data_IF_017055988078
#
_entry.id   IF_017055988078
#
_cell.length_a   1.000
_cell.length_b   1.000
_cell.length_c   1.000
_cell.angle_alpha   90.00
_cell.angle_beta   90.00
_cell.angle_gamma   90.00
#
_symmetry.space_group_name_H-M   'P 1'
#
loop_
_entity.id
_entity.type
_entity.pdbx_description
1 polymer ?
#
# COMPACT_ATOMS: atom_id res chain seq x y z
N UNK A 1 2.18 -2.28 34.44
CA UNK A 1 1.90 -3.23 33.22
C UNK A 1 1.71 -4.65 33.45
N UNK A 2 0.76 -5.13 33.13
CA UNK A 2 0.84 -6.92 33.02
C UNK A 2 1.44 -7.43 32.08
N UNK A 3 2.36 -8.23 32.11
CA UNK A 3 3.84 -8.28 30.91
C UNK A 3 3.28 -10.05 31.40
N UNK A 4 3.27 -10.74 29.62
CA UNK A 4 3.06 -11.89 29.66
C UNK A 4 3.98 -12.70 29.50
N UNK A 5 4.65 -13.69 29.56
CA UNK A 5 5.26 -14.97 29.12
C UNK A 5 4.75 -15.65 27.46
N UNK A 6 5.74 -15.70 26.53
CA UNK A 6 5.11 -16.87 25.49
C UNK A 6 6.24 -17.46 25.21
N UNK A 7 6.30 -18.40 23.94
CA UNK A 7 7.32 -18.50 23.28
C UNK A 7 6.85 -18.84 21.61
N UNK A 8 8.07 -17.92 20.83
CA UNK A 8 7.16 -18.20 19.36
C UNK A 8 8.91 -18.86 18.65
N UNK A 9 8.60 -19.83 18.32
CA UNK A 9 9.65 -20.62 17.32
C UNK A 9 11.23 -20.81 18.35
N UNK A 10 10.48 -21.22 19.83
CA UNK A 10 11.59 -21.93 20.61
C UNK A 10 12.42 -20.29 21.73
N UNK A 11 12.24 -19.31 21.24
CA UNK A 11 12.37 -17.97 21.75
C UNK A 11 11.25 -17.49 23.01
N UNK A 12 11.87 -17.50 24.34
CA UNK A 12 11.13 -16.87 25.43
C UNK A 12 10.87 -15.43 25.07
N UNK A 13 9.80 -14.97 25.34
CA UNK A 13 9.50 -13.63 24.94
C UNK A 13 8.79 -12.95 25.66
N UNK A 14 8.66 -11.43 26.17
CA UNK A 14 7.56 -10.97 27.23
C UNK A 14 7.29 -9.32 26.94
N UNK A 15 6.37 -9.35 26.55
CA UNK A 15 5.44 -8.63 26.45
C UNK A 15 4.30 -8.29 27.04
N UNK A 16 3.52 -6.85 26.66
CA UNK A 16 2.39 -6.31 27.70
C UNK A 16 1.45 -7.25 26.96
N UNK A 17 0.37 -7.56 27.58
CA UNK A 17 -0.87 -8.66 28.02
C UNK A 17 -1.57 -8.07 26.53
N UNK A 18 -1.90 -7.06 26.51
CA UNK A 18 -2.76 -6.13 25.64
C UNK A 18 -2.26 -6.49 23.95
N UNK A 19 -0.35 -6.92 23.79
CA UNK A 19 -0.27 -7.22 22.33
C UNK A 19 -0.76 -8.23 21.64
N UNK A 20 -0.60 -8.15 19.98
CA UNK A 20 -0.75 -9.57 19.40
C UNK A 20 -0.10 -10.31 19.28
N UNK A 21 -0.09 -11.67 18.42
CA UNK A 21 0.89 -12.37 18.44
C UNK A 21 1.60 -11.37 17.38
N UNK A 22 1.40 -10.93 16.71
CA UNK A 22 2.12 -10.32 15.46
C UNK A 22 2.72 -9.48 16.15
N UNK A 23 3.02 -8.35 16.76
CA UNK A 23 3.62 -7.27 17.62
C UNK A 23 4.60 -8.54 18.59
N UNK A 24 4.04 -9.29 19.58
CA UNK A 24 5.31 -10.19 19.97
C UNK A 24 6.47 -10.56 19.46
N UNK A 25 5.99 -11.01 18.08
CA UNK A 25 6.75 -11.62 16.89
C UNK A 25 7.74 -10.67 16.50
N UNK A 26 7.42 -9.31 16.01
CA UNK A 26 8.31 -8.26 15.81
C UNK A 26 9.39 -7.94 16.45
N UNK A 27 8.76 -7.91 17.92
CA UNK A 27 9.87 -7.64 19.14
C UNK A 27 10.86 -8.58 19.08
N UNK A 28 10.76 -9.38 19.19
CA UNK A 28 12.06 -10.63 18.74
C UNK A 28 12.31 -10.96 17.06
N UNK A 29 12.40 -10.06 16.09
CA UNK A 29 12.66 -9.93 14.87
C UNK A 29 12.14 -11.22 14.06
N UNK A 30 11.12 -11.82 14.38
CA UNK A 30 10.61 -12.77 13.90
C UNK A 30 9.25 -12.39 12.65
N UNK A 31 9.89 -12.61 11.56
CA UNK A 31 8.94 -12.08 10.18
C UNK A 31 7.25 -13.26 10.05
N UNK A 32 6.74 -12.38 10.43
CA UNK A 32 5.46 -13.15 9.93
C UNK A 32 4.76 -12.17 8.75
N UNK A 33 4.37 -12.90 7.53
CA UNK A 33 3.91 -11.88 6.66
C UNK A 33 2.33 -11.53 6.79
N UNK A 34 2.00 -10.42 6.10
CA UNK A 34 0.69 -9.45 5.66
C UNK A 34 0.76 -9.20 5.01
N UNK A 35 -0.65 -9.00 4.33
CA UNK A 35 -1.37 -8.23 3.00
C UNK A 35 -1.93 -6.90 3.77
N UNK A 36 -3.39 -7.16 4.24
CA UNK A 36 -4.18 -6.30 4.92
C UNK A 36 -3.98 -5.82 6.66
N UNK A 37 -3.18 -6.38 7.26
CA UNK A 37 -2.49 -5.35 8.25
C UNK A 37 -1.62 -4.30 7.86
N UNK A 38 -2.11 -3.15 8.54
CA UNK A 38 -1.14 -1.99 8.29
C UNK A 38 -1.32 -0.99 9.92
N UNK A 39 -0.27 -1.13 10.11
CA UNK A 39 -0.12 -1.03 11.67
C UNK A 39 -0.93 0.40 12.26
N UNK A 40 -1.60 0.30 12.92
CA UNK A 40 -2.19 1.45 13.62
C UNK A 40 -3.53 2.13 13.18
N UNK A 41 -3.56 1.53 11.79
CA UNK A 41 -4.74 1.63 11.16
C UNK A 41 -6.15 0.42 10.29
N UNK A 42 -5.39 -0.84 9.64
CA UNK A 42 -6.40 -1.70 9.33
C UNK A 42 -5.61 -2.97 10.15
N UNK A 43 -6.68 -3.47 10.70
CA UNK A 43 -6.52 -5.01 11.51
C UNK A 43 -7.44 -5.87 11.82
N UNK A 44 -7.84 -6.12 10.46
CA UNK A 44 -9.08 -7.38 10.01
C UNK A 44 -9.08 -8.60 9.79
N UNK A 45 -7.95 -9.29 9.98
CA UNK A 45 -6.99 -10.71 9.55
C UNK A 45 -8.11 -11.33 8.37
N UNK A 46 -8.46 -10.32 7.54
CA UNK A 46 -9.11 -10.93 6.44
C UNK A 46 -8.02 -11.93 5.43
N UNK A 47 -7.10 -11.10 5.27
CA UNK A 47 -5.93 -11.86 4.14
C UNK A 47 -5.48 -13.35 4.30
N UNK A 48 -5.56 -13.42 5.77
CA UNK A 48 -5.21 -15.15 6.45
C UNK A 48 -3.60 -15.30 5.59
N UNK A 49 -2.48 -14.12 5.34
CA UNK A 49 -0.93 -14.16 5.18
C UNK A 49 -0.63 -14.46 6.46
N UNK A 50 -0.75 -13.58 7.50
CA UNK A 50 -0.30 -14.02 9.19
C UNK A 50 -0.61 -14.75 9.70
N UNK A 51 -1.08 -16.62 9.37
CA UNK A 51 -0.92 -17.71 10.02
C UNK A 51 -0.03 -17.80 11.04
N UNK A 52 -0.72 -18.37 11.56
CA UNK A 52 0.60 -19.08 12.75
C UNK A 52 0.04 -20.24 13.45
N UNK A 53 0.11 -21.20 13.91
CA UNK A 53 -0.36 -22.29 14.68
C UNK A 53 0.42 -22.14 16.42
N UNK A 54 -0.42 -22.21 17.03
CA UNK A 54 -0.74 -22.37 18.34
C UNK A 54 -0.71 -23.64 18.94
N UNK A 55 0.52 -24.27 19.80
CA UNK A 55 0.14 -25.58 20.65
C UNK A 55 -1.42 -25.66 21.11
N UNK A 56 -1.80 -26.95 21.05
CA UNK A 56 -2.83 -27.18 21.16
C UNK A 56 -4.45 -26.52 20.79
N UNK A 57 -3.81 -25.69 19.96
CA UNK A 57 -5.42 -25.38 18.94
C UNK A 57 -5.31 -25.99 17.76
N UNK A 58 -6.93 -26.07 17.37
CA UNK A 58 -7.26 -27.09 16.34
C UNK A 58 -7.22 -26.56 14.68
N UNK A 59 -7.37 -25.29 14.95
CA UNK A 59 -7.12 -24.45 13.31
C UNK A 59 -5.81 -22.96 13.51
N UNK A 60 -5.69 -22.81 12.43
CA UNK A 60 -4.78 -21.81 12.66
C UNK A 60 -5.03 -20.38 12.86
N UNK A 61 -4.51 -19.71 13.91
CA UNK A 61 -4.61 -18.83 14.11
C UNK A 61 -4.13 -17.09 13.63
N UNK A 62 -4.94 -15.61 13.22
CA UNK A 62 -4.04 -15.17 12.68
C UNK A 62 -3.30 -13.93 13.68
N UNK A 63 -2.14 -14.20 13.53
CA UNK A 63 -1.46 -13.36 14.37
C UNK A 63 -1.43 -11.73 14.34
N UNK A 64 -2.24 -11.12 13.65
CA UNK A 64 -2.43 -10.22 13.40
C UNK A 64 -3.94 -9.73 14.34
N UNK A 65 -4.55 -10.36 15.12
CA UNK A 65 -5.90 -9.93 15.67
C UNK A 65 -5.92 -11.30 16.66
N UNK A 66 -5.13 -11.83 17.29
CA UNK A 66 -4.55 -13.13 18.00
C UNK A 66 -3.88 -12.32 19.12
N UNK A 67 -4.34 -11.96 20.46
CA UNK A 67 -3.78 -11.63 21.84
C UNK A 67 -3.22 -12.79 21.97
N UNK A 68 -2.50 -12.02 22.95
CA UNK A 68 -1.33 -13.21 23.93
C UNK A 68 -1.87 -13.50 24.95
N UNK A 69 -1.43 -14.93 25.07
CA UNK A 69 -1.56 -15.18 26.55
C UNK A 69 -0.61 -16.22 27.22
N UNK A 70 -1.02 -16.05 28.70
CA UNK A 70 0.30 -16.58 29.35
C UNK A 70 0.32 -18.01 28.59
N UNK A 71 2.19 -18.54 28.86
CA UNK A 71 2.13 -19.85 28.44
C UNK A 71 2.31 -20.36 27.08
N UNK A 72 1.38 -19.12 25.74
CA UNK A 72 1.31 -19.67 24.92
C UNK A 72 2.62 -20.15 23.66
N UNK A 73 2.43 -20.85 23.09
CA UNK A 73 3.52 -21.64 22.05
C UNK A 73 3.37 -21.16 20.73
N UNK A 74 4.11 -20.54 19.88
CA UNK A 74 3.63 -20.25 18.69
C UNK A 74 5.15 -20.97 17.84
N UNK A 75 4.39 -21.05 17.02
CA UNK A 75 5.32 -21.75 15.46
C UNK A 75 4.77 -21.00 14.17
N UNK A 76 5.76 -20.11 13.73
CA UNK A 76 5.41 -19.39 12.50
C UNK A 76 5.72 -19.80 11.00
N UNK A 77 6.07 -20.95 11.25
CA UNK A 77 6.91 -21.76 9.84
C UNK A 77 6.92 -23.44 9.71
N UNK A 78 5.99 -24.07 10.17
CA UNK A 78 5.45 -25.21 9.48
C UNK A 78 5.25 -24.98 8.46
N UNK A 79 5.12 -26.92 7.91
CA UNK A 79 4.90 -26.92 6.59
C UNK A 79 3.21 -26.46 6.21
N UNK A 80 2.31 -26.57 7.24
CA UNK A 80 1.02 -26.44 7.17
C UNK A 80 1.28 -24.86 7.07
N UNK A 81 1.39 -24.29 7.99
CA UNK A 81 1.31 -23.02 7.62
C UNK A 81 2.36 -22.49 6.38
N UNK A 82 2.99 -23.00 5.19
CA UNK A 82 3.47 -22.61 4.39
C UNK A 82 2.68 -22.72 3.20
N UNK A 83 1.71 -23.87 3.07
CA UNK A 83 0.79 -24.47 2.46
C UNK A 83 -0.56 -23.72 2.82
N UNK A 84 -0.76 -23.18 3.55
CA UNK A 84 -2.01 -22.47 3.89
C UNK A 84 -1.85 -21.17 2.98
N UNK A 85 -1.01 -20.41 3.45
CA UNK A 85 -0.33 -19.47 3.03
C UNK A 85 -0.24 -19.64 1.38
N UNK A 86 0.45 -20.26 0.68
CA UNK A 86 0.66 -20.44 -0.77
C UNK A 86 -0.87 -20.60 -1.17
N UNK A 87 -1.59 -21.45 -0.77
CA UNK A 87 -3.33 -21.39 -0.50
C UNK A 87 -4.01 -20.17 -1.09
N UNK A 88 -3.81 -19.29 0.07
CA UNK A 88 -4.23 -17.76 0.05
C UNK A 88 -3.81 -17.42 -0.98
N UNK A 89 -2.61 -17.15 -1.07
CA UNK A 89 -2.13 -16.57 -2.57
C UNK A 89 -2.69 -16.37 -3.87
N UNK A 90 -2.59 -17.76 -4.31
CA UNK A 90 -3.30 -18.67 -5.34
C UNK A 90 -5.19 -18.09 -5.32
N UNK A 91 -5.42 -18.20 -3.97
CA UNK A 91 -6.95 -17.80 -4.10
C UNK A 91 -6.87 -16.40 -4.48
N UNK A 92 -6.11 -15.72 -3.86
CA UNK A 92 -6.17 -13.98 -4.04
C UNK A 92 -6.31 -13.42 -5.74
N UNK A 93 -4.99 -14.86 -6.08
CA UNK A 93 -4.52 -14.68 -7.44
C UNK A 93 -5.94 -15.23 -8.77
N UNK A 94 -6.58 -15.96 -7.99
CA UNK A 94 -7.76 -16.47 -8.87
C UNK A 94 -8.70 -15.33 -9.50
N UNK A 95 -9.16 -14.37 -8.61
CA UNK A 95 -9.89 -13.01 -9.13
C UNK A 95 -8.52 -11.78 -9.25
N UNK A 96 -7.95 -11.95 -8.89
CA UNK A 96 -6.64 -10.80 -9.69
C UNK A 96 -6.39 -10.98 -10.92
N UNK A 97 -6.52 -9.70 -11.52
CA UNK A 97 -5.25 -9.29 -12.84
C UNK A 97 -4.08 -9.63 -12.85
N UNK A 98 -3.79 -10.47 -13.80
CA UNK A 98 -1.92 -10.54 -13.38
C UNK A 98 -0.76 -9.87 -14.53
N UNK A 99 -1.50 -9.18 -14.76
CA UNK A 99 -0.68 -8.08 -16.17
C UNK A 99 0.33 -7.35 -15.36
N UNK A 100 1.04 -7.74 -14.86
CA UNK A 100 2.52 -7.18 -13.88
C UNK A 100 3.07 -6.64 -14.50
N UNK A 101 3.65 -7.15 -16.16
CA UNK A 101 4.84 -6.55 -16.67
C UNK A 101 3.94 -5.11 -17.38
N UNK A 102 2.80 -4.69 -17.30
CA UNK A 102 2.64 -2.86 -17.63
C UNK A 102 2.27 -2.29 -16.57
N UNK A 103 2.15 -2.95 -15.41
CA UNK A 103 1.68 -2.73 -13.72
C UNK A 103 2.16 -1.47 -13.60
N UNK A 104 1.55 -0.78 -12.89
CA UNK A 104 1.99 0.32 -12.25
C UNK A 104 2.73 0.54 -10.93
N UNK A 105 2.34 -0.70 -10.12
CA UNK A 105 3.08 -1.17 -9.02
C UNK A 105 4.11 -2.42 -9.38
N UNK A 106 4.79 -3.01 -10.80
CA UNK A 106 5.59 -3.76 -10.59
C UNK A 106 7.09 -3.54 -10.05
N UNK A 107 7.69 -4.15 -9.35
CA UNK A 107 8.82 -4.43 -8.46
C UNK A 107 8.57 -3.53 -7.04
N UNK A 108 7.28 -2.91 -6.87
CA UNK A 108 6.93 -2.42 -5.29
C UNK A 108 5.96 -2.87 -5.09
N UNK A 109 4.67 -4.04 -5.94
CA UNK A 109 3.85 -4.88 -5.64
C UNK A 109 4.07 -6.15 -4.28
N UNK A 110 3.44 -5.52 -3.01
CA UNK A 110 3.28 -6.55 -1.65
C UNK A 110 2.97 -8.12 -2.23
N UNK A 111 1.93 -7.97 -2.77
CA UNK A 111 1.03 -9.36 -3.17
C UNK A 111 2.47 -10.14 -4.28
N UNK A 112 2.94 -9.53 -5.02
CA UNK A 112 3.72 -9.79 -6.20
C UNK A 112 5.27 -10.13 -5.06
N UNK A 113 5.65 -9.85 -4.24
CA UNK A 113 6.40 -10.01 -3.08
C UNK A 113 6.50 -11.40 -2.16
N UNK A 114 5.40 -11.74 -1.80
CA UNK A 114 4.63 -12.78 -1.19
C UNK A 114 4.36 -13.87 -2.30
N UNK A 115 4.35 -13.99 -3.39
CA UNK A 115 4.07 -15.20 -4.63
C UNK A 115 5.49 -15.35 -4.63
N UNK A 116 6.82 -14.46 -4.74
CA UNK A 116 7.53 -15.00 -4.50
C UNK A 116 8.61 -15.50 -3.73
N UNK A 117 8.27 -15.12 -2.42
CA UNK A 117 8.54 -15.50 -1.04
C UNK A 117 8.09 -17.12 -1.10
N UNK A 118 6.48 -17.32 -0.84
CA UNK A 118 6.20 -18.64 -1.32
C UNK A 118 6.00 -19.70 -2.87
N UNK A 119 6.88 -19.39 -3.65
CA UNK A 119 7.01 -19.91 -5.12
C UNK A 119 5.96 -20.19 -5.43
N UNK A 120 4.86 -19.29 -5.33
CA UNK A 120 3.65 -19.70 -6.33
C UNK A 120 3.82 -19.40 -7.70
N UNK A 121 3.71 -20.38 -8.73
CA UNK A 121 4.33 -20.61 -9.68
C UNK A 121 3.09 -21.04 -10.90
N UNK A 122 1.88 -21.82 -10.00
CA UNK A 122 0.94 -22.15 -10.54
C UNK A 122 -0.48 -21.56 -10.28
N UNK A 123 -1.60 -21.48 -10.45
CA UNK A 123 -2.94 -21.12 -10.89
C UNK A 123 -3.85 -22.14 -10.81
N UNK A 124 -4.07 -23.33 -9.46
CA UNK A 124 -5.23 -24.34 -9.78
C UNK A 124 -6.35 -23.84 -9.82
N UNK A 125 -6.33 -22.74 -9.40
CA UNK A 125 -8.30 -22.11 -9.34
C UNK A 125 -8.73 -21.39 -10.25
N UNK A 126 -8.89 -21.61 -11.21
CA UNK A 126 -9.31 -21.42 -12.68
C UNK A 126 -11.17 -21.04 -12.55
N UNK A 127 -11.84 -19.62 -12.59
CA UNK A 127 -12.57 -19.23 -12.43
C UNK A 127 -12.88 -17.45 -12.92
N UNK A 128 -14.39 -17.23 -12.79
CA UNK A 128 -14.63 -15.35 -13.31
C UNK A 128 -13.47 -14.83 -12.66
N UNK A 129 -12.71 -13.55 -13.29
CA UNK A 129 -12.29 -12.46 -12.84
C UNK A 129 -13.19 -11.53 -12.66
N UNK A 130 -12.97 -10.74 -11.86
CA UNK A 130 -13.25 -8.94 -12.10
C UNK A 130 -12.97 -8.21 -13.15
N UNK A 131 -13.72 -7.94 -13.64
CA UNK A 131 -13.96 -7.26 -15.34
C UNK A 131 -12.81 -5.98 -14.67
N UNK A 132 -11.73 -5.25 -15.93
CA UNK A 132 -11.32 -4.30 -15.01
C UNK A 132 -11.83 -3.21 -16.36
N UNK A 133 -12.77 -2.54 -15.24
CA UNK A 133 -13.29 -1.44 -15.83
C UNK A 133 -12.60 -0.19 -14.56
N UNK A 134 -11.87 1.09 -15.62
CA UNK A 134 -11.07 1.77 -15.06
C UNK A 134 -11.97 2.70 -14.59
N UNK A 135 -11.67 3.57 -13.54
CA UNK A 135 -12.16 4.72 -12.76
C UNK A 135 -10.96 6.05 -13.05
N UNK A 136 -11.33 6.55 -13.76
CA UNK A 136 -10.33 7.33 -14.56
C UNK A 136 -10.68 8.90 -14.47
N UNK A 137 -11.95 9.14 -14.37
CA UNK A 137 -12.47 10.51 -14.31
C UNK A 137 -12.08 11.78 -12.93
N UNK A 138 -11.58 11.06 -12.15
CA UNK A 138 -11.01 12.13 -11.19
C UNK A 138 -10.00 12.92 -11.79
N UNK A 139 -9.76 13.92 -11.15
CA UNK A 139 -8.08 14.61 -11.67
C UNK A 139 -6.68 14.00 -11.44
N UNK A 140 -7.03 13.06 -10.18
CA UNK A 140 -5.36 12.69 -9.31
C UNK A 140 -5.63 11.68 -8.92
N UNK A 141 -7.07 10.89 -9.23
CA UNK A 141 -6.98 9.49 -8.80
C UNK A 141 -7.65 8.21 -9.81
N UNK A 142 -6.73 6.82 -10.25
CA UNK A 142 -7.31 6.29 -10.91
C UNK A 142 -7.44 4.95 -9.77
N UNK A 143 -8.57 4.02 -9.99
CA UNK A 143 -9.37 3.23 -9.45
C UNK A 143 -9.05 1.96 -10.31
N UNK A 144 -8.58 1.05 -10.43
CA UNK A 144 -8.68 -0.43 -10.72
C UNK A 144 -8.97 -1.35 -9.94
N UNK A 145 -10.31 -1.87 -9.68
CA UNK A 145 -10.92 -2.88 -9.48
C UNK A 145 -10.33 -4.34 -9.41
N UNK A 146 -10.17 -4.57 -10.92
CA UNK A 146 -9.94 -6.03 -11.02
C UNK A 146 -7.95 -6.21 -10.73
N UNK A 147 -7.35 -5.57 -9.85
CA UNK A 147 -6.47 -5.88 -9.30
C UNK A 147 -6.28 -5.35 -7.46
N UNK A 148 -7.84 -5.42 -7.81
CA UNK A 148 -7.89 -5.26 -5.57
C UNK A 148 -7.90 -6.66 -5.38
N UNK A 149 -7.25 -6.52 -4.26
CA UNK A 149 -7.43 -8.24 -3.19
C UNK A 149 -8.47 -7.61 -1.83
N UNK A 150 -9.19 -6.93 -2.13
CA UNK A 150 -9.89 -6.26 -1.24
C UNK A 150 -9.57 -6.48 0.65
N UNK A 151 -8.50 -6.15 0.48
CA UNK A 151 -7.51 -5.94 1.93
C UNK A 151 -8.28 -4.99 2.80
N UNK A 152 -9.07 -3.77 2.47
CA UNK A 152 -9.53 -2.62 2.72
C UNK A 152 -9.10 -1.61 3.45
N UNK A 153 -7.50 -1.60 3.16
CA UNK A 153 -6.79 -0.68 4.04
C UNK A 153 -6.59 0.36 3.75
N UNK A 154 -7.23 0.93 2.36
CA UNK A 154 -7.33 1.79 1.81
C UNK A 154 -8.91 2.45 2.10
N UNK A 155 -9.54 1.72 2.13
CA UNK A 155 -10.99 1.73 3.07
C UNK A 155 -10.72 2.54 4.60
N UNK A 156 -9.91 1.56 5.29
CA UNK A 156 -9.64 2.15 6.48
C UNK A 156 -8.97 3.18 6.82
N UNK A 157 -7.73 3.74 5.90
CA UNK A 157 -7.51 4.43 5.97
C UNK A 157 -8.09 6.14 5.39
N UNK A 158 -9.35 6.04 4.45
CA UNK A 158 -10.03 6.99 4.15
C UNK A 158 -10.89 7.45 5.44
N UNK A 159 -11.56 6.28 5.91
CA UNK A 159 -12.21 6.67 7.22
C UNK A 159 -11.59 6.77 7.93
N UNK A 160 -10.69 6.38 8.80
CA UNK A 160 -10.09 6.59 10.09
C UNK A 160 -9.22 7.11 10.05
N UNK A 161 -8.34 7.49 9.24
CA UNK A 161 -6.82 8.51 9.57
C UNK A 161 -7.53 9.66 8.95
N UNK A 162 -7.78 9.89 7.79
CA UNK A 162 -8.41 10.74 6.55
C UNK A 162 -9.56 11.47 7.14
N UNK A 163 -10.46 10.93 7.98
CA UNK A 163 -11.95 11.09 8.61
C UNK A 163 -12.90 11.49 7.46
N UNK A 164 -12.72 10.98 5.59
CA UNK A 164 -13.39 11.34 4.64
C UNK A 164 -14.08 10.80 4.31
N UNK A 165 -14.04 9.24 4.09
CA UNK A 165 -15.09 8.90 4.09
C UNK A 165 -15.74 8.13 2.62
N UNK A 166 -14.40 8.57 1.59
CA UNK A 166 -15.33 8.75 0.25
C UNK A 166 -15.15 7.40 -0.51
N UNK A 167 -14.62 6.13 0.33
CA UNK A 167 -14.92 5.04 -0.19
C UNK A 167 -14.83 4.30 0.74
N UNK A 168 -15.73 2.76 -0.09
CA UNK A 168 -16.32 2.21 1.20
C UNK A 168 -16.71 0.66 0.74
N UNK A 169 -16.74 -0.50 1.17
CA UNK A 169 -16.75 -1.75 0.42
C UNK A 169 -18.55 -1.82 -0.01
N UNK A 170 -18.59 -2.08 -0.91
CA UNK A 170 -20.34 -2.51 -2.09
C UNK A 170 -20.58 -4.07 -2.36
N UNK A 171 -21.24 -4.09 -1.74
CA UNK A 171 -21.78 -5.77 -2.68
C UNK A 171 -21.40 -6.50 -1.55
N UNK A 172 -21.78 -8.03 -2.13
CA UNK A 172 -21.45 -9.29 -0.81
C UNK A 172 -20.78 -10.18 -2.04
N UNK A 173 -19.88 -11.23 -1.25
CA UNK A 173 -20.06 -11.94 -1.77
C UNK A 173 -18.63 -12.48 -3.04
N UNK A 174 -18.88 -12.86 -3.77
CA UNK A 174 -18.07 -12.64 -5.43
C UNK A 174 -17.77 -10.72 -6.34
N UNK A 175 -19.46 -10.71 -6.29
CA UNK A 175 -19.32 -9.43 -6.55
C UNK A 175 -18.70 -8.29 -5.09
N UNK A 176 -17.92 -8.48 -4.68
CA UNK A 176 -17.59 -7.50 -3.50
C UNK A 176 -16.44 -6.83 -4.15
N UNK A 177 -16.24 -5.10 -3.77
CA UNK A 177 -15.78 -4.40 -4.61
C UNK A 177 -15.53 -2.99 -3.71
N UNK A 178 -14.30 -2.44 -4.04
CA UNK A 178 -14.22 -1.34 -3.18
C UNK A 178 -14.55 0.04 -3.91
N UNK A 179 -15.61 0.85 -3.58
CA UNK A 179 -16.39 1.87 -4.39
C UNK A 179 -16.89 2.92 -3.54
N UNK A 180 -17.00 4.14 -4.16
CA UNK A 180 -17.94 4.94 -3.80
C UNK A 180 -19.19 5.04 -3.47
N UNK A 181 -19.84 5.71 -3.19
CA UNK A 181 -21.49 5.89 -2.50
C UNK A 181 -22.01 5.78 -4.28
N UNK A 182 -23.04 4.70 -4.26
CA UNK A 182 -24.12 4.43 -5.45
C UNK A 182 -22.65 3.79 -7.06
N UNK A 183 -22.04 3.65 -6.05
CA UNK A 183 -21.01 3.25 -7.55
C UNK A 183 -19.91 4.30 -8.71
N UNK A 184 -20.61 5.75 -7.90
CA UNK A 184 -19.99 6.99 -8.67
C UNK A 184 -18.53 6.82 -9.06
N UNK A 185 -18.10 7.87 -9.83
CA UNK A 185 -16.57 8.04 -9.33
C UNK A 185 -15.70 8.77 -8.60
N UNK A 186 -14.82 8.50 -7.98
CA UNK A 186 -13.77 9.63 -6.93
C UNK A 186 -14.09 11.11 -7.27
N UNK A 187 -14.27 11.27 -8.36
CA UNK A 187 -14.92 12.80 -8.84
C UNK A 187 -16.12 13.12 -8.84
N UNK A 188 -16.89 12.52 -8.22
CA UNK A 188 -18.42 13.15 -7.80
C UNK A 188 -18.94 12.54 -6.49
N UNK A 189 -17.78 12.09 -5.79
CA UNK A 189 -17.63 11.85 -4.45
C UNK A 189 -16.95 12.65 -3.41
N UNK A 190 -17.20 12.92 -2.22
CA UNK A 190 -16.72 13.53 -1.12
C UNK A 190 -15.40 13.53 -1.16
N UNK A 191 -14.51 13.10 -1.87
CA UNK A 191 -12.89 13.21 -2.23
C UNK A 191 -12.41 13.92 -1.99
N UNK A 192 -11.10 14.24 -1.62
CA UNK A 192 -10.36 15.58 -1.58
C UNK A 192 -9.18 15.21 -2.04
N UNK A 193 -8.95 14.33 -2.80
CA UNK A 193 -8.04 13.70 -3.72
C UNK A 193 -6.64 13.59 -3.12
N UNK A 194 -6.13 13.67 -1.73
CA UNK A 194 -5.27 13.81 -0.57
C UNK A 194 -4.25 12.33 -0.90
N UNK A 195 -4.61 11.27 -2.13
CA UNK A 195 -3.80 10.01 -2.68
C UNK A 195 -3.51 9.52 -1.13
N UNK A 196 -4.43 9.36 0.22
CA UNK A 196 -3.76 8.42 1.03
C UNK A 196 -4.45 6.98 0.85
N UNK A 197 -5.12 7.02 -0.19
CA UNK A 197 -5.91 5.47 -0.29
C UNK A 197 -4.37 4.88 -0.93
N UNK A 198 -4.04 5.52 -2.14
CA UNK A 198 -2.95 4.73 -2.88
C UNK A 198 -1.63 4.19 -2.20
N UNK A 199 -1.44 5.29 -1.22
CA UNK A 199 -0.21 4.73 -0.48
C UNK A 199 -0.42 3.47 0.49
N UNK A 200 -1.61 3.51 1.28
CA UNK A 200 -2.28 2.67 1.28
C UNK A 200 -2.10 1.33 0.88
N UNK A 201 -2.62 1.44 -0.61
CA UNK A 201 -2.90 0.43 -1.56
C UNK A 201 -1.36 -0.45 -1.49
N UNK A 202 -1.51 -2.11 -1.40
CA UNK A 202 -0.55 -2.82 -1.56
C UNK A 202 -0.22 -3.55 -3.01
N UNK A 203 -1.13 -2.73 -3.82
CA UNK A 203 -1.21 -3.53 -4.77
C UNK A 203 -1.66 -2.16 -6.10
N UNK A 204 -1.97 -2.14 -7.40
CA UNK A 204 -1.75 -1.57 -8.50
C UNK A 204 -3.07 -1.19 -8.66
N UNK A 205 -4.27 -1.19 -7.57
CA UNK A 205 -5.44 -0.96 -7.84
C UNK A 205 -5.98 0.29 -7.53
N UNK A 206 -4.87 1.19 -7.21
CA UNK A 206 -5.50 2.60 -6.75
C UNK A 206 -3.91 2.67 -7.23
N UNK A 207 -3.75 4.59 -8.18
CA UNK A 207 -2.57 5.04 -8.66
C UNK A 207 -2.72 6.05 -8.69
N UNK A 208 -1.95 6.86 -8.88
CA UNK A 208 -2.11 8.53 -9.54
C UNK A 208 -2.67 8.44 -10.91
N UNK A 209 -3.04 9.78 -11.56
CA UNK A 209 -3.09 10.05 -12.79
C UNK A 209 -2.26 10.69 -13.18
N UNK A 210 -1.67 9.40 -14.11
CA UNK A 210 0.05 9.66 -15.20
C UNK A 210 -0.86 11.15 -16.13
N UNK A 211 0.33 11.91 -16.07
CA UNK A 211 0.85 13.13 -16.49
C UNK A 211 1.91 12.86 -17.89
N UNK A 212 2.97 11.88 -17.28
CA UNK A 212 3.99 11.33 -17.77
C UNK A 212 3.73 11.66 -19.91
N UNK A 213 2.97 11.43 -20.13
CA UNK A 213 2.98 11.90 -21.96
C UNK A 213 2.44 13.27 -22.09
N UNK A 214 1.69 13.93 -21.54
CA UNK A 214 1.73 15.20 -21.49
C UNK A 214 3.36 16.15 -21.62
N UNK A 215 3.80 15.77 -20.44
CA UNK A 215 5.23 15.80 -20.38
C UNK A 215 5.83 15.89 -21.43
N UNK A 216 6.42 14.31 -21.68
CA UNK A 216 6.60 14.37 -22.89
C UNK A 216 6.23 15.17 -24.25
N UNK A 217 5.37 15.21 -24.83
CA UNK A 217 4.50 16.12 -25.44
C UNK A 217 5.06 17.39 -25.89
N UNK A 218 4.71 17.96 -24.31
CA UNK A 218 5.23 19.08 -23.83
C UNK A 218 6.96 19.55 -24.09
N UNK A 219 7.53 18.27 -23.81
CA UNK A 219 9.05 18.71 -24.16
C UNK A 219 10.02 18.74 -25.46
N UNK A 220 9.03 17.80 -26.21
CA UNK A 220 9.42 17.39 -27.58
C UNK A 220 8.52 18.69 -28.67
N UNK A 221 7.71 19.53 -28.45
CA UNK A 221 6.74 20.25 -29.38
C UNK A 221 7.92 21.87 -28.87
N UNK A 222 8.68 21.60 -30.24
CA UNK A 222 10.18 23.14 -30.51
C UNK A 222 9.50 24.64 -30.43
N UNK A 223 8.03 24.63 -30.06
CA UNK A 223 7.88 25.83 -29.99
C UNK A 223 6.96 26.61 -28.17
N UNK A 224 7.27 25.58 -27.81
CA UNK A 224 7.02 25.53 -26.14
C UNK A 224 8.41 25.61 -25.27
N UNK A 225 8.53 26.92 -24.55
CA UNK A 225 9.30 26.73 -23.03
C UNK A 225 9.00 26.02 -21.85
N UNK A 226 9.19 24.89 -22.02
CA UNK A 226 8.43 24.08 -20.61
C UNK A 226 10.17 24.17 -19.56
N UNK A 227 9.06 24.44 -18.38
CA UNK A 227 9.31 25.07 -16.94
C UNK A 227 8.76 24.03 -16.20
N UNK A 228 10.01 23.56 -15.00
CA UNK A 228 9.37 22.42 -14.24
C UNK A 228 9.93 23.36 -12.59
N UNK A 229 9.35 23.26 -11.82
CA UNK A 229 9.18 23.48 -10.46
C UNK A 229 8.74 22.09 -9.62
N UNK A 230 9.99 21.38 -8.93
CA UNK A 230 9.73 20.37 -7.93
C UNK A 230 9.19 21.11 -6.41
N UNK A 231 8.28 20.14 -6.01
CA UNK A 231 7.54 20.82 -4.75
C UNK A 231 8.86 20.05 -3.77
N UNK A 232 8.59 21.07 -2.62
CA UNK A 232 9.68 21.16 -1.35
C UNK A 232 9.78 19.34 -0.97
N UNK A 233 8.90 18.15 -0.68
CA UNK A 233 9.34 17.24 0.04
C UNK A 233 9.63 16.49 -1.12
N UNK A 234 9.90 16.35 -2.75
CA UNK A 234 10.24 15.54 -3.48
C UNK A 234 11.86 15.12 -3.27
N UNK A 235 12.63 16.69 -2.69
CA UNK A 235 14.15 16.49 -2.98
C UNK A 235 14.45 15.56 -1.93
N UNK A 236 13.50 15.38 -0.44
CA UNK A 236 13.76 14.60 0.76
C UNK A 236 13.85 13.42 0.35
N UNK A 237 12.28 12.86 -0.79
CA UNK A 237 11.99 11.11 -0.57
C UNK A 237 12.78 10.91 -1.68
N UNK A 238 12.54 11.38 -2.91
CA UNK A 238 12.86 10.92 -3.81
C UNK A 238 14.12 10.19 -4.38
N UNK A 239 15.20 10.26 -3.19
CA UNK A 239 16.71 9.60 -2.96
C UNK A 239 15.94 7.88 -2.50
N UNK A 240 14.89 7.35 -2.61
CA UNK A 240 14.42 6.14 -1.74
C UNK A 240 14.53 5.53 -2.67
N UNK A 241 13.65 6.13 -3.89
CA UNK A 241 13.55 5.41 -5.32
C UNK A 241 14.92 4.74 -6.02
N UNK A 242 16.27 5.49 -5.47
CA UNK A 242 17.49 5.19 -5.91
C UNK A 242 18.33 4.13 -4.73
N UNK A 243 17.66 4.07 -4.13
CA UNK A 243 17.82 3.17 -2.71
C UNK A 243 19.04 3.99 -1.92
N UNK A 244 18.71 5.04 -1.86
CA UNK A 244 19.42 5.89 -0.81
C UNK A 244 18.48 5.89 0.43
N UNK A 245 19.23 5.93 1.32
CA UNK A 245 18.19 6.01 3.16
C UNK A 245 17.30 7.14 2.71
N UNK A 246 16.48 6.33 3.98
CA UNK A 246 15.47 7.81 3.90
C UNK A 246 15.85 8.77 4.62
N UNK A 247 15.61 10.00 3.98
CA UNK A 247 15.67 11.47 4.32
C UNK A 247 16.99 12.31 3.54
N UNK A 248 17.96 10.92 2.86
CA UNK A 248 18.62 11.57 2.39
C UNK A 248 18.42 12.88 1.26
N UNK A 249 19.06 14.37 1.27
CA UNK A 249 18.68 15.25 0.70
C UNK A 249 19.20 14.94 -1.12
N UNK A 250 18.55 14.96 -1.55
CA UNK A 250 19.10 15.03 -3.16
C UNK A 250 19.01 16.40 -4.24
N UNK A 251 18.55 17.63 -3.32
CA UNK A 251 18.41 19.17 -4.51
C UNK A 251 18.74 18.94 -5.66
N UNK A 252 20.72 18.88 -5.87
CA UNK A 252 21.48 19.55 -6.94
C UNK A 252 21.13 18.42 -7.85
N UNK A 253 20.55 17.05 -7.49
CA UNK A 253 20.85 15.68 -8.30
C UNK A 253 19.40 15.48 -9.13
N UNK A 254 18.50 16.01 -8.02
CA UNK A 254 17.18 16.44 -8.72
C UNK A 254 17.13 17.81 -9.85
N UNK A 255 17.81 18.75 -9.78
CA UNK A 255 17.92 19.89 -10.17
C UNK A 255 18.88 19.23 -11.56
N UNK A 256 19.94 18.77 -11.66
CA UNK A 256 20.89 18.62 -12.62
C UNK A 256 20.04 16.99 -13.32
N UNK A 257 19.08 16.33 -13.24
CA UNK A 257 18.30 15.21 -13.61
C UNK A 257 17.51 15.45 -14.45
N UNK A 258 16.64 17.04 -13.95
CA UNK A 258 15.40 17.66 -14.66
C UNK A 258 16.23 18.31 -15.64
N UNK A 259 17.32 19.22 -15.70
CA UNK A 259 18.11 19.54 -17.09
C UNK A 259 18.43 18.70 -18.12
N UNK A 260 19.13 17.80 -17.26
CA UNK A 260 19.33 16.17 -18.23
C UNK A 260 18.12 15.81 -18.91
N UNK A 261 16.81 15.97 -18.38
CA UNK A 261 15.35 15.70 -19.29
C UNK A 261 14.96 16.73 -20.18
N UNK A 262 15.58 17.91 -20.36
CA UNK A 262 15.37 18.76 -21.26
C UNK A 262 14.16 19.35 -21.01
N UNK A 263 14.32 19.89 -19.81
CA UNK A 263 13.51 21.21 -19.63
C UNK A 263 14.40 22.51 -19.61
N UNK A 264 14.20 23.23 -20.00
CA UNK A 264 14.28 24.70 -20.75
C UNK A 264 14.67 25.14 -19.34
N UNK A 265 14.02 25.42 -18.27
CA UNK A 265 14.07 26.03 -16.96
C UNK A 265 14.20 24.91 -16.28
N UNK A 266 14.69 24.94 -14.58
CA UNK A 266 14.32 24.61 -13.40
C UNK A 266 14.14 25.37 -12.40
N UNK A 267 13.08 25.71 -12.21
CA UNK A 267 12.68 26.91 -10.59
C UNK A 267 12.28 25.50 -9.33
N UNK A 268 12.17 26.12 -8.72
CA UNK A 268 12.29 25.27 -7.56
C UNK A 268 10.29 26.10 -6.74
N UNK A 269 9.73 25.25 -6.14
CA UNK A 269 8.24 25.59 -5.68
C UNK A 269 8.97 26.30 -4.20
N UNK A 270 9.94 26.56 -3.80
CA UNK A 270 10.05 26.99 -2.24
C UNK A 270 10.22 28.23 -2.83
N UNK A 271 10.29 29.07 -3.94
CA UNK A 271 10.83 30.10 -4.12
C UNK A 271 9.37 30.89 -4.42
N UNK A 272 8.12 29.97 -4.49
CA UNK A 272 6.75 30.60 -4.65
C UNK A 272 6.05 30.00 -3.18
N UNK A 273 6.66 29.46 -2.65
CA UNK A 273 6.32 29.46 -1.04
C UNK A 273 6.83 30.59 -0.44
N UNK A 274 7.85 30.89 -0.90
CA UNK A 274 8.23 32.40 -0.10
C UNK A 274 7.81 33.35 -0.83
N UNK A 275 6.92 33.42 -1.36
CA UNK A 275 5.84 34.44 -2.06
C UNK A 275 4.10 34.49 -1.37
N UNK A 276 3.72 33.30 -1.06
CA UNK A 276 3.13 32.87 -0.74
C UNK A 276 2.92 33.73 1.18
N UNK A 277 4.13 32.98 1.68
CA UNK A 277 4.25 33.72 3.43
C UNK A 277 4.30 35.45 3.16
N UNK A 278 4.91 35.81 1.77
CA UNK A 278 4.90 37.11 2.08
C UNK A 278 3.25 37.90 2.00
N UNK A 279 2.99 36.64 1.34
CA UNK A 279 1.56 37.68 0.78
C UNK A 279 0.46 36.95 2.04
N UNK A 280 0.50 36.15 2.49
CA UNK A 280 -0.34 35.39 4.04
C UNK A 280 0.00 36.08 5.83
N UNK A 281 1.12 36.23 5.62
CA UNK A 281 1.71 37.20 6.16
C UNK A 281 1.38 38.75 6.52
N UNK A 282 1.71 39.46 5.15
CA UNK A 282 0.39 40.18 5.42
C UNK A 282 -0.98 40.39 5.26
N UNK A 283 -1.22 39.27 5.01
CA UNK A 283 -3.27 39.30 5.18
C UNK A 283 -3.42 39.01 6.90
N UNK A 284 -2.42 38.33 7.52
CA UNK A 284 -2.53 37.93 8.98
C UNK A 284 -2.29 39.01 9.87
#
# INVERSE_FOLDING_TARGET
MNMIKLTIDGIKVTVPADCTVLEAAKSVNIHIPTLCYLKDVNQIGACRMCLVEVQGARSLGAACVLPVTEGMVVRTNTQKLRDARRANLELLLSNHNRECTSCIRSNSCELQALCHEYNVKEYPYDGAKTESILDDVSHSIVRDNSKCILCRRCVATCNDVQKVGAIGVAQRGFKTSVNCIYNKSLADSPCINCGQCIIACPVGALHEKDSIQDVWNALQDPDKYVVVQPAPAVRAALGEEFGLPIGTPVTGKLATALRRLGFDKVFDTNFTADLTILEEGTEL
#
